data_IF_934070618312
#
_entry.id   IF_934070618312
#
_cell.length_a   1.000
_cell.length_b   1.000
_cell.length_c   1.000
_cell.angle_alpha   90.00
_cell.angle_beta   90.00
_cell.angle_gamma   90.00
#
_symmetry.space_group_name_H-M   'P 1'
#
loop_
_entity.id
_entity.type
_entity.pdbx_description
1 polymer ?
#
# COMPACT_ATOMS: atom_id res chain seq x y z
N UNK A 1 -48.39 50.28 -39.36
CA UNK A 1 -47.38 49.57 -41.01
C UNK A 1 -46.27 50.52 -41.34
N UNK A 2 -45.26 49.67 -41.32
CA UNK A 2 -44.14 49.97 -42.31
C UNK A 2 -43.29 48.33 -42.44
N UNK A 3 -43.43 48.12 -42.79
CA UNK A 3 -42.01 46.61 -43.34
C UNK A 3 -40.86 46.97 -44.20
N UNK A 4 -39.33 46.87 -43.90
CA UNK A 4 -38.33 46.34 -44.39
C UNK A 4 -37.50 45.53 -43.63
N UNK A 5 -37.63 44.07 -44.22
CA UNK A 5 -36.97 43.40 -45.18
C UNK A 5 -35.56 43.44 -45.45
N UNK A 6 -35.02 42.03 -44.89
CA UNK A 6 -33.65 41.48 -45.44
C UNK A 6 -32.39 42.22 -45.29
N UNK A 7 -31.34 41.69 -44.23
CA UNK A 7 -29.91 41.84 -45.06
C UNK A 7 -29.24 40.81 -44.29
N UNK A 8 -29.15 39.71 -44.74
CA UNK A 8 -28.22 38.47 -44.32
C UNK A 8 -26.92 38.29 -44.40
N UNK A 9 -26.37 38.40 -43.23
CA UNK A 9 -24.16 38.56 -43.08
C UNK A 9 -24.25 36.66 -42.55
N UNK A 10 -23.75 36.52 -43.32
CA UNK A 10 -23.26 34.90 -43.42
C UNK A 10 -21.84 35.32 -42.27
N UNK A 11 -22.03 35.06 -40.89
CA UNK A 11 -20.41 34.96 -40.56
C UNK A 11 -20.50 33.86 -40.12
N UNK A 12 -19.05 33.16 -41.16
CA UNK A 12 -17.93 32.20 -40.92
C UNK A 12 -17.70 31.91 -39.54
N UNK A 13 -17.93 30.28 -39.70
CA UNK A 13 -17.63 29.51 -38.82
C UNK A 13 -16.10 29.43 -38.39
N UNK A 14 -15.42 29.87 -37.27
CA UNK A 14 -14.22 29.53 -36.36
C UNK A 14 -14.82 28.48 -35.24
N UNK A 15 -14.17 27.66 -35.24
CA UNK A 15 -13.74 26.33 -34.66
C UNK A 15 -12.28 27.06 -33.31
N UNK A 16 -12.79 28.02 -32.68
CA UNK A 16 -11.54 27.80 -31.61
C UNK A 16 -12.43 26.50 -30.68
N UNK A 17 -11.55 25.35 -30.73
CA UNK A 17 -11.47 24.76 -29.83
C UNK A 17 -10.10 24.88 -28.93
N UNK A 18 -10.82 25.54 -27.55
CA UNK A 18 -10.31 25.87 -26.60
C UNK A 18 -10.02 24.22 -25.97
N UNK A 19 -9.07 24.04 -25.91
CA UNK A 19 -8.30 23.08 -25.27
C UNK A 19 -7.80 23.67 -23.90
N UNK A 20 -8.72 23.59 -23.01
CA UNK A 20 -8.80 23.26 -22.07
C UNK A 20 -8.15 22.33 -21.40
N UNK A 21 -6.55 23.42 -21.53
CA UNK A 21 -5.45 22.29 -20.82
C UNK A 21 -6.03 22.13 -19.39
N UNK A 22 -6.41 20.65 -19.28
CA UNK A 22 -6.64 19.85 -18.13
C UNK A 22 -5.88 19.95 -16.73
N UNK A 23 -5.46 20.31 -16.01
CA UNK A 23 -4.44 20.62 -14.63
C UNK A 23 -3.77 19.49 -15.25
N UNK A 24 -2.76 19.36 -15.42
CA UNK A 24 -2.12 18.36 -15.56
C UNK A 24 -1.66 17.78 -13.70
N UNK A 25 -2.68 16.62 -13.62
CA UNK A 25 -2.52 15.76 -12.48
C UNK A 25 -0.81 15.20 -12.02
N UNK A 26 -0.05 16.57 -11.62
CA UNK A 26 1.10 16.34 -11.15
C UNK A 26 0.97 15.21 -10.06
N UNK A 27 0.84 13.83 -10.38
CA UNK A 27 1.50 12.37 -9.70
C UNK A 27 2.64 13.25 -8.93
N UNK A 28 2.48 13.34 -7.72
CA UNK A 28 3.89 13.92 -6.78
C UNK A 28 4.24 12.64 -6.70
N UNK A 29 5.51 12.35 -6.93
CA UNK A 29 6.68 11.56 -6.39
C UNK A 29 5.95 10.74 -5.35
N UNK A 30 5.76 9.07 -5.78
CA UNK A 30 4.96 8.38 -4.54
C UNK A 30 6.28 8.03 -3.92
N UNK A 31 6.53 8.26 -2.41
CA UNK A 31 6.95 7.87 -1.71
C UNK A 31 7.54 6.77 -0.77
N UNK A 32 8.17 6.14 -1.26
CA UNK A 32 8.72 4.22 -1.10
C UNK A 32 8.69 3.86 0.22
N UNK A 33 8.72 5.08 1.31
CA UNK A 33 8.58 5.20 2.37
C UNK A 33 7.25 5.05 2.97
N UNK A 34 6.98 6.38 2.53
CA UNK A 34 5.28 6.27 3.07
C UNK A 34 4.32 5.22 2.59
N UNK A 35 4.74 4.93 1.04
CA UNK A 35 4.17 3.74 0.85
C UNK A 35 3.96 2.40 1.25
N UNK A 36 5.36 2.08 1.76
CA UNK A 36 5.62 0.82 2.45
C UNK A 36 5.16 0.84 3.82
N UNK A 37 5.16 1.73 4.49
CA UNK A 37 4.29 2.39 5.52
C UNK A 37 2.91 1.34 5.96
N UNK A 38 2.48 2.34 5.12
CA UNK A 38 0.83 2.00 4.44
C UNK A 38 0.57 1.08 4.40
N UNK A 39 1.67 0.13 3.36
CA UNK A 39 1.07 -1.30 2.53
C UNK A 39 1.46 -2.47 4.47
N UNK A 40 2.29 -2.05 5.28
CA UNK A 40 2.62 -2.64 5.95
C UNK A 40 1.35 -2.87 6.99
N UNK A 41 0.93 -1.34 7.47
CA UNK A 41 -0.28 -0.68 8.11
C UNK A 41 -1.72 -1.36 7.70
N UNK A 42 -1.95 -1.72 6.08
CA UNK A 42 -2.71 -2.55 5.42
C UNK A 42 -3.07 -3.48 5.71
N UNK A 43 -1.55 -4.42 5.83
CA UNK A 43 -1.55 -5.93 5.91
C UNK A 43 -1.79 -6.34 7.71
N UNK A 44 -1.45 -5.66 8.60
CA UNK A 44 -2.03 -5.98 10.04
C UNK A 44 -3.41 -5.64 10.32
N UNK A 45 -3.92 -4.64 9.24
CA UNK A 45 -5.73 -4.39 9.48
C UNK A 45 -6.20 -5.33 8.99
N UNK A 46 -5.75 -6.32 7.77
CA UNK A 46 -6.21 -7.33 7.04
C UNK A 46 -6.22 -8.76 8.27
N UNK A 47 -5.05 -8.76 9.32
CA UNK A 47 -5.08 -9.80 10.10
C UNK A 47 -6.59 -10.01 11.19
N UNK A 48 -6.45 -11.00 11.03
CA UNK A 48 -7.91 -11.42 11.85
C UNK A 48 -7.36 -11.41 13.52
N UNK A 49 -8.30 -10.58 14.43
CA UNK A 49 -7.69 -10.40 16.18
C UNK A 49 -6.78 -11.87 16.70
N UNK A 50 -7.59 -13.62 16.25
CA UNK A 50 -7.08 -14.29 16.28
C UNK A 50 -5.93 -14.92 15.94
N UNK A 51 -5.48 -14.55 15.02
CA UNK A 51 -3.99 -14.39 13.85
C UNK A 51 -2.84 -13.84 14.93
N UNK A 52 -3.56 -13.16 16.28
CA UNK A 52 -1.91 -12.84 17.15
C UNK A 52 -1.80 -13.66 18.03
N UNK A 53 -0.67 -13.74 19.06
CA UNK A 53 -0.05 -14.09 19.89
C UNK A 53 -0.93 -13.31 21.38
N UNK A 54 -1.22 -13.84 22.59
CA UNK A 54 -1.98 -12.75 23.74
C UNK A 54 -0.96 -11.60 23.81
N UNK A 55 0.49 -11.90 23.54
CA UNK A 55 1.21 -10.79 23.86
C UNK A 55 1.21 -9.18 23.04
N UNK A 56 0.38 -9.67 21.52
CA UNK A 56 -0.02 -8.67 20.43
C UNK A 56 -1.26 -7.65 21.83
N UNK A 57 -1.12 -7.18 22.62
CA UNK A 57 -1.71 -6.52 23.37
C UNK A 57 -1.79 -4.92 22.57
N UNK A 58 -3.25 -4.49 23.28
CA UNK A 58 -3.10 -2.71 22.36
C UNK A 58 -1.98 -1.83 23.03
N UNK A 59 -1.29 -2.41 24.19
CA UNK A 59 0.09 -1.45 24.60
C UNK A 59 1.04 -1.72 23.41
N UNK A 60 0.98 -3.10 22.97
CA UNK A 60 2.63 -3.24 22.15
C UNK A 60 2.12 -3.13 20.84
N UNK A 61 1.16 -3.44 20.49
CA UNK A 61 0.02 -2.76 18.99
C UNK A 61 0.73 -1.19 18.95
N UNK A 62 0.12 -0.38 20.42
CA UNK A 62 0.33 0.94 19.55
C UNK A 62 2.23 1.57 19.75
N UNK A 63 2.68 0.54 20.88
CA UNK A 63 4.31 0.92 20.69
C UNK A 63 4.56 0.68 19.28
N UNK A 64 4.52 -0.55 18.58
CA UNK A 64 4.83 -0.93 17.04
C UNK A 64 4.20 0.10 15.93
N UNK A 65 3.11 0.28 15.74
CA UNK A 65 2.54 1.41 15.35
C UNK A 65 3.06 2.63 15.46
N UNK A 66 3.56 3.83 16.67
CA UNK A 66 4.82 4.13 17.12
C UNK A 66 6.11 4.40 16.20
N UNK A 67 6.35 2.83 16.05
CA UNK A 67 8.04 2.51 15.38
C UNK A 67 7.38 2.57 14.07
N UNK A 68 6.59 1.94 13.69
CA UNK A 68 6.08 1.93 11.95
C UNK A 68 6.03 3.73 11.64
N UNK A 69 5.48 4.48 12.69
CA UNK A 69 4.88 5.88 11.87
C UNK A 69 6.66 6.42 12.28
N UNK A 70 6.95 6.12 13.04
CA UNK A 70 8.76 7.10 13.13
C UNK A 70 9.75 6.29 12.01
N UNK A 71 10.00 4.89 11.50
CA UNK A 71 10.61 4.51 10.47
C UNK A 71 11.05 5.70 9.41
N UNK A 72 11.93 5.76 9.09
CA UNK A 72 12.91 6.89 8.77
C UNK A 72 13.44 5.87 7.16
N UNK A 73 13.80 5.39 7.28
CA UNK A 73 14.39 4.23 6.15
C UNK A 73 13.84 2.81 5.83
N UNK A 74 14.34 2.15 5.25
CA UNK A 74 14.01 1.15 4.89
C UNK A 74 14.37 -0.44 5.76
N UNK A 75 15.64 0.26 6.63
CA UNK A 75 15.82 -0.77 7.38
C UNK A 75 14.97 -0.75 8.31
N UNK A 76 14.40 0.20 9.02
CA UNK A 76 13.46 -0.10 10.04
C UNK A 76 12.35 0.09 9.73
N UNK A 77 11.87 0.10 8.75
CA UNK A 77 10.44 -0.30 8.10
C UNK A 77 10.57 -2.35 7.94
N UNK A 78 11.35 -2.58 7.24
CA UNK A 78 11.77 -3.77 6.91
C UNK A 78 11.99 -4.76 8.69
N UNK A 79 12.25 -4.02 10.34
CA UNK A 79 12.58 -4.37 11.07
C UNK A 79 10.95 -4.41 11.29
N UNK A 80 9.87 -3.20 11.39
CA UNK A 80 8.44 -3.46 11.57
C UNK A 80 8.00 -4.69 11.33
N UNK A 81 8.35 -4.67 10.02
CA UNK A 81 7.70 -6.22 9.63
C UNK A 81 8.32 -7.37 10.23
N UNK A 82 9.20 -7.69 10.31
CA UNK A 82 10.09 -8.23 11.07
C UNK A 82 9.59 -8.90 12.80
N UNK A 83 9.29 -7.66 12.97
CA UNK A 83 9.09 -7.65 14.34
C UNK A 83 7.50 -8.36 14.73
N UNK A 84 6.98 -7.77 13.79
CA UNK A 84 5.38 -8.17 13.24
C UNK A 84 5.16 -9.80 13.26
N UNK A 85 6.28 -10.25 12.25
CA UNK A 85 5.89 -11.67 12.28
C UNK A 85 6.07 -12.59 13.88
N UNK A 86 6.75 -11.46 14.84
CA UNK A 86 7.04 -12.34 16.05
C UNK A 86 5.40 -12.48 16.51
N UNK A 87 5.24 -11.59 16.75
CA UNK A 87 3.72 -11.36 17.59
C UNK A 87 2.59 -12.24 16.69
N UNK A 88 2.38 -12.79 15.97
CA UNK A 88 1.54 -13.86 14.81
C UNK A 88 1.74 -15.24 15.31
N UNK A 89 0.65 -16.03 15.42
CA UNK A 89 0.40 -17.32 16.24
C UNK A 89 1.46 -18.17 14.90
N UNK A 90 2.20 -18.99 15.27
CA UNK A 90 2.80 -20.10 14.62
C UNK A 90 2.09 -20.94 13.62
N UNK A 91 0.64 -21.19 14.02
CA UNK A 91 0.05 -21.52 13.01
C UNK A 91 -0.98 -21.17 11.85
N UNK A 92 -0.57 -19.86 11.74
CA UNK A 92 -1.07 -18.93 10.93
C UNK A 92 -0.36 -18.30 10.02
N UNK A 93 1.35 -19.35 10.22
CA UNK A 93 1.91 -19.62 9.02
C UNK A 93 1.41 -20.69 7.99
N UNK A 94 1.91 -20.67 6.93
CA UNK A 94 1.98 -21.50 5.86
C UNK A 94 2.85 -23.14 6.32
N UNK A 95 2.47 -23.87 6.29
CA UNK A 95 3.66 -25.04 6.55
C UNK A 95 5.29 -25.08 6.09
N UNK A 96 5.42 -24.32 4.93
CA UNK A 96 6.57 -24.22 4.46
C UNK A 96 7.03 -23.38 4.59
N UNK A 97 6.79 -22.23 5.32
CA UNK A 97 7.00 -20.94 5.39
C UNK A 97 8.27 -20.94 6.42
N UNK A 98 9.46 -20.18 6.47
CA UNK A 98 10.38 -20.42 7.53
C UNK A 98 10.24 -18.74 8.28
N UNK A 99 9.86 -18.76 9.71
CA UNK A 99 10.21 -17.14 10.19
C UNK A 99 12.08 -17.17 10.73
N UNK A 100 12.95 -18.18 10.43
CA UNK A 100 14.32 -17.58 10.36
C UNK A 100 14.60 -17.18 9.11
N UNK A 101 13.98 -17.93 8.35
CA UNK A 101 14.51 -17.28 6.66
C UNK A 101 14.21 -15.67 6.48
N UNK A 102 12.58 -15.72 6.98
CA UNK A 102 12.01 -14.29 6.63
C UNK A 102 12.52 -13.35 7.73
N UNK A 103 13.52 -13.34 9.07
CA UNK A 103 13.76 -12.11 9.86
C UNK A 103 15.42 -12.70 9.12
N UNK A 104 15.97 -13.15 7.96
CA UNK A 104 17.35 -13.41 7.79
C UNK A 104 16.50 -12.38 6.68
N UNK A 105 15.83 -12.52 5.63
CA UNK A 105 16.18 -11.75 4.45
C UNK A 105 15.27 -10.18 5.09
N UNK A 106 14.61 -10.08 6.20
CA UNK A 106 14.38 -8.43 6.94
C UNK A 106 16.07 -7.84 6.83
N UNK A 107 16.78 -8.61 7.59
CA UNK A 107 17.91 -8.11 8.79
C UNK A 107 19.09 -7.90 7.51
N UNK A 108 18.38 -8.60 6.20
CA UNK A 108 19.22 -7.78 5.02
C UNK A 108 18.72 -7.05 4.33
N UNK A 109 17.84 -5.82 4.15
CA UNK A 109 17.08 -4.94 3.66
C UNK A 109 18.19 -3.71 3.61
N UNK A 110 18.36 -3.43 2.45
CA UNK A 110 19.37 -1.78 2.24
C UNK A 110 18.76 -0.87 1.16
N UNK A 111 17.35 -1.31 0.86
CA UNK A 111 16.62 -0.70 -0.08
C UNK A 111 15.28 -0.75 -0.10
N UNK A 112 14.15 0.12 -0.79
CA UNK A 112 12.89 -0.11 -0.67
C UNK A 112 12.54 -1.34 -1.62
N UNK A 113 13.24 -1.84 -2.10
CA UNK A 113 12.83 -2.71 -3.41
C UNK A 113 12.84 -3.76 -2.15
N UNK A 114 14.07 -3.93 -1.40
CA UNK A 114 14.09 -5.23 -0.42
C UNK A 114 13.18 -5.25 0.53
N UNK A 115 12.31 -3.74 0.95
CA UNK A 115 11.41 -4.01 1.90
C UNK A 115 9.96 -4.47 1.22
N UNK A 116 9.75 -4.22 -0.08
CA UNK A 116 8.79 -4.54 -0.98
C UNK A 116 8.66 -6.26 -0.80
N UNK A 117 9.93 -6.88 -1.09
CA UNK A 117 10.32 -8.47 -1.00
C UNK A 117 10.12 -9.37 0.37
N UNK A 118 10.36 -8.06 1.70
CA UNK A 118 9.46 -8.54 2.80
C UNK A 118 8.52 -8.53 3.14
N UNK A 119 7.72 -7.16 2.90
CA UNK A 119 6.54 -7.20 2.71
C UNK A 119 5.55 -8.49 1.95
N UNK A 120 6.15 -8.67 0.75
CA UNK A 120 5.17 -9.38 -0.03
C UNK A 120 5.23 -11.42 0.54
N UNK A 121 7.10 -11.00 1.08
CA UNK A 121 7.29 -12.63 2.12
C UNK A 121 6.18 -13.08 2.88
N UNK A 122 6.07 -12.17 3.53
CA UNK A 122 5.31 -12.03 4.77
C UNK A 122 3.89 -12.50 4.56
N UNK A 123 3.22 -11.28 3.79
CA UNK A 123 2.21 -11.86 3.17
C UNK A 123 1.80 -13.49 1.99
N UNK A 124 2.76 -13.14 1.58
CA UNK A 124 2.15 -14.60 0.97
C UNK A 124 3.09 -16.06 1.65
N UNK A 125 3.60 -15.77 3.48
CA UNK A 125 4.10 -16.93 4.33
C UNK A 125 2.71 -17.23 4.94
N UNK A 126 1.81 -15.99 5.15
CA UNK A 126 0.68 -16.12 5.96
C UNK A 126 -0.63 -17.07 5.23
N UNK A 127 -1.20 -18.22 6.23
CA UNK A 127 -2.50 -19.35 5.90
C UNK A 127 -3.11 -18.38 5.31
N UNK A 128 -4.34 -18.51 4.83
CA UNK A 128 -5.57 -17.74 4.45
C UNK A 128 -6.30 -17.52 5.58
N UNK A 129 -6.90 -18.52 6.79
CA UNK A 129 -6.99 -18.03 8.06
C UNK A 129 -6.37 -17.73 8.73
N UNK A 130 -5.70 -16.77 8.74
CA UNK A 130 -4.83 -15.69 9.34
C UNK A 130 -5.44 -14.44 9.00
N UNK A 131 -6.43 -14.34 8.03
CA UNK A 131 -6.94 -12.93 7.29
C UNK A 131 -8.53 -12.52 7.88
N UNK A 132 -8.64 -11.61 8.12
CA UNK A 132 -10.29 -11.33 8.16
C UNK A 132 -10.62 -11.87 7.01
N UNK A 133 -12.62 -11.42 6.64
CA UNK A 133 -12.72 -11.39 5.45
C UNK A 133 -12.71 -10.24 4.19
N UNK A 134 -12.61 -11.03 3.76
CA UNK A 134 -12.32 -9.58 2.30
C UNK A 134 -10.39 -9.69 2.19
N UNK A 135 -9.96 -10.17 2.70
CA UNK A 135 -8.85 -9.75 1.80
C UNK A 135 -8.33 -10.40 1.09
N UNK A 136 -8.43 -11.50 0.67
CA UNK A 136 -8.10 -12.63 -1.03
C UNK A 136 -8.75 -11.25 -2.01
N UNK A 137 -10.09 -10.45 -1.58
CA UNK A 137 -10.31 -9.79 -2.73
C UNK A 137 -9.37 -8.48 -2.85
N UNK A 138 -8.32 -8.11 -1.95
CA UNK A 138 -8.03 -6.62 -2.03
C UNK A 138 -6.10 -7.36 -2.06
N UNK A 139 -6.03 -8.49 -1.80
CA UNK A 139 -4.46 -8.99 -2.67
C UNK A 139 -4.25 -8.39 -3.59
N UNK A 140 -3.97 -9.09 -4.67
CA UNK A 140 -4.03 -8.58 -6.31
C UNK A 140 -3.57 -6.91 -5.94
N UNK A 141 -4.48 -6.33 -5.61
CA UNK A 141 -4.55 -4.37 -5.63
C UNK A 141 -2.95 -4.57 -4.46
N UNK A 142 -3.25 -5.07 -3.59
CA UNK A 142 -1.91 -4.70 -2.92
C UNK A 142 -0.85 -4.84 -3.13
N UNK A 143 -0.57 -6.64 -3.90
CA UNK A 143 0.17 -7.03 -4.35
C UNK A 143 0.95 -6.07 -5.79
N UNK A 144 -0.02 -5.61 -6.25
CA UNK A 144 0.14 -4.18 -7.69
C UNK A 144 0.40 -3.18 -7.07
N UNK A 145 0.36 -2.70 -5.32
CA UNK A 145 1.02 -1.61 -5.00
C UNK A 145 2.40 -2.27 -4.30
N UNK A 146 2.88 -2.99 -4.03
CA UNK A 146 3.89 -3.33 -4.02
C UNK A 146 5.09 -2.91 -4.73
N UNK A 147 4.85 -3.03 -5.97
CA UNK A 147 5.83 -2.38 -7.22
C UNK A 147 6.34 -0.55 -6.88
N UNK A 148 5.42 0.07 -6.33
CA UNK A 148 5.58 1.53 -6.19
C UNK A 148 6.28 1.44 -5.03
N UNK A 149 6.91 0.26 -3.80
CA UNK A 149 7.81 0.56 -2.72
C UNK A 149 9.07 0.29 -3.81
N UNK A 150 9.37 -0.07 -4.88
CA UNK A 150 10.57 -0.57 -5.36
C UNK A 150 11.68 0.71 -5.88
#
# INVERSE_FOLDING_TARGET
>A
MKKYFAMVCFAVFTFLSAQAQTPSSSSAPIDPLLKGKDLLGQLVSALDASAFLNSWTSQARAQWNNELNNASDAVTLSKCASELSEYIKPVKFKPQFSLAQFKSLASGTKNYGDVANVLGTLESGLAEDAYSNGWVSREPSWLGELTLVK
#
